data_IF_374672152719
#
_entry.id   IF_374672152719
#
_cell.length_a   1.000
_cell.length_b   1.000
_cell.length_c   1.000
_cell.angle_alpha   90.00
_cell.angle_beta   90.00
_cell.angle_gamma   90.00
#
_symmetry.space_group_name_H-M   'P 1'
#
loop_
_entity.id
_entity.type
_entity.pdbx_description
1 polymer ?
#
# COMPACT_ATOMS: atom_id res chain seq x y z
N UNK A 1 -40.70 9.77 2.78
CA UNK A 1 -39.31 9.21 2.66
C UNK A 1 -38.34 10.10 1.64
N UNK A 2 -38.99 10.58 0.45
CA UNK A 2 -37.92 11.06 -0.66
C UNK A 2 -37.59 12.56 -0.42
N UNK A 3 -38.04 12.82 0.39
CA UNK A 3 -37.34 14.08 1.38
C UNK A 3 -35.96 14.12 2.12
N UNK A 4 -36.32 13.25 2.65
CA UNK A 4 -35.13 13.15 3.31
C UNK A 4 -33.54 12.54 2.71
N UNK A 5 -33.99 11.69 1.31
CA UNK A 5 -32.42 11.89 0.71
C UNK A 5 -31.86 12.77 0.05
N UNK A 6 -32.84 13.72 -0.17
CA UNK A 6 -32.14 14.92 -0.71
C UNK A 6 -31.72 16.13 -0.07
N UNK A 7 -32.00 16.13 1.80
CA UNK A 7 -30.99 16.67 2.55
C UNK A 7 -29.58 16.41 2.66
N UNK A 8 -30.11 14.68 2.79
CA UNK A 8 -28.52 13.71 2.63
C UNK A 8 -27.45 14.37 1.46
N UNK A 9 -28.22 14.29 0.45
CA UNK A 9 -27.11 14.79 -0.78
C UNK A 9 -26.61 15.87 -1.01
N UNK A 10 -27.38 17.19 -0.43
CA UNK A 10 -27.07 18.30 -0.34
C UNK A 10 -26.19 18.57 0.75
N UNK A 11 -26.01 18.08 2.06
CA UNK A 11 -25.16 17.23 2.84
C UNK A 11 -23.85 16.95 2.72
N UNK A 12 -23.81 16.21 1.52
CA UNK A 12 -22.56 15.49 1.33
C UNK A 12 -21.97 16.43 -0.08
N UNK A 13 -22.80 16.77 -0.92
CA UNK A 13 -22.09 18.11 -2.12
C UNK A 13 -21.53 19.18 -1.12
N UNK A 14 -22.16 19.64 0.04
CA UNK A 14 -21.82 20.52 0.81
C UNK A 14 -20.55 20.31 1.56
N UNK A 15 -20.27 19.12 1.71
CA UNK A 15 -19.33 18.52 2.78
C UNK A 15 -18.04 18.54 1.36
N UNK A 16 -18.48 18.07 0.26
CA UNK A 16 -17.15 17.86 -0.88
C UNK A 16 -16.63 19.24 -1.17
N UNK A 17 -17.48 20.25 -1.48
CA UNK A 17 -17.15 21.75 -1.97
C UNK A 17 -16.03 21.90 -0.57
N UNK A 18 -16.51 22.10 0.65
CA UNK A 18 -15.66 22.64 1.79
C UNK A 18 -14.57 21.45 1.81
N UNK A 19 -14.14 20.33 1.40
CA UNK A 19 -13.12 19.74 1.31
C UNK A 19 -12.41 19.88 0.34
N UNK A 20 -13.06 19.98 -0.84
CA UNK A 20 -11.82 20.65 -2.50
C UNK A 20 -11.48 21.86 -1.97
N UNK A 21 -12.20 23.05 -1.44
CA UNK A 21 -11.84 24.15 -1.14
C UNK A 21 -10.86 24.12 -0.14
N UNK A 22 -10.68 23.19 0.65
CA UNK A 22 -9.59 23.55 1.55
C UNK A 22 -8.66 22.15 1.08
N UNK A 23 -8.57 21.41 0.15
CA UNK A 23 -7.14 20.75 -0.34
C UNK A 23 -6.67 21.76 -1.50
N UNK A 24 -7.78 22.09 -1.80
CA UNK A 24 -6.81 23.67 -2.94
C UNK A 24 -6.07 24.40 -2.37
N UNK A 25 -6.63 25.43 -1.17
CA UNK A 25 -5.98 26.61 -0.63
C UNK A 25 -4.60 25.61 -0.20
N UNK A 26 -4.43 24.60 0.71
CA UNK A 26 -3.42 23.33 0.77
C UNK A 26 -2.25 22.93 -0.17
N UNK A 27 -2.74 22.79 -1.54
CA UNK A 27 -1.80 22.09 -2.93
C UNK A 27 -0.85 23.79 -2.82
N UNK A 28 -1.99 24.63 -3.00
CA UNK A 28 -1.09 25.98 -2.88
C UNK A 28 0.10 26.67 -1.99
N UNK A 29 -0.40 26.49 -0.82
CA UNK A 29 0.81 26.37 0.05
C UNK A 29 1.68 25.35 0.27
N UNK A 30 1.48 24.33 -0.52
CA UNK A 30 2.74 23.08 -0.52
C UNK A 30 3.42 23.87 -1.74
N UNK A 31 2.52 24.14 -2.63
CA UNK A 31 3.53 24.80 -3.79
C UNK A 31 4.22 25.45 -3.88
N UNK A 32 3.94 26.91 -2.95
CA UNK A 32 4.48 27.59 -2.42
C UNK A 32 6.23 27.15 -1.20
N UNK A 33 5.85 26.45 -0.71
CA UNK A 33 6.84 26.09 0.05
C UNK A 33 7.93 24.78 -0.29
N UNK A 34 7.54 24.36 -1.49
CA UNK A 34 8.37 23.48 -2.39
C UNK A 34 9.27 24.08 -3.09
N UNK A 35 8.43 25.19 -3.67
CA UNK A 35 9.63 26.82 -4.51
C UNK A 35 10.12 26.65 -3.85
N UNK A 36 10.25 27.24 -2.25
CA UNK A 36 11.11 28.05 -1.77
C UNK A 36 12.17 26.70 -1.00
N UNK A 37 11.58 25.57 -0.72
CA UNK A 37 12.68 24.36 -0.65
C UNK A 37 14.05 24.68 -1.85
N UNK A 38 12.97 24.70 -3.37
CA UNK A 38 14.38 24.62 -4.32
C UNK A 38 15.15 25.88 -4.21
N UNK A 39 14.61 27.22 -3.33
CA UNK A 39 15.55 28.29 -3.48
C UNK A 39 16.60 28.61 -1.66
N UNK A 40 16.16 27.73 -1.20
CA UNK A 40 16.63 27.94 0.05
C UNK A 40 17.83 26.86 0.64
N UNK A 41 18.90 27.67 1.25
CA UNK A 41 20.03 27.11 1.16
C UNK A 41 20.16 26.12 2.66
N UNK A 42 19.09 26.81 3.74
CA UNK A 42 18.47 26.43 4.73
C UNK A 42 18.41 25.20 5.32
N UNK A 43 18.86 23.59 5.32
CA UNK A 43 18.12 22.53 5.45
C UNK A 43 17.28 22.50 6.36
N UNK A 44 17.60 23.07 7.31
CA UNK A 44 16.56 22.15 8.77
C UNK A 44 15.18 22.85 8.50
N UNK A 45 14.98 24.18 8.32
CA UNK A 45 13.80 24.57 7.95
C UNK A 45 13.12 23.69 6.93
N UNK A 46 13.88 23.47 5.67
CA UNK A 46 12.93 22.48 4.89
C UNK A 46 13.14 20.85 4.92
N UNK A 47 13.96 20.39 5.90
CA UNK A 47 13.25 19.19 6.67
C UNK A 47 12.01 18.79 7.42
N UNK A 48 11.69 20.07 8.22
CA UNK A 48 10.76 20.07 9.22
C UNK A 48 10.17 20.63 8.25
N UNK A 49 9.65 21.70 7.11
CA UNK A 49 8.52 21.47 6.25
C UNK A 49 8.40 20.29 5.56
N UNK A 50 8.83 19.60 5.10
CA UNK A 50 8.98 18.08 4.15
C UNK A 50 8.43 17.20 5.10
N UNK A 51 8.72 16.82 6.53
CA UNK A 51 7.67 16.33 7.47
C UNK A 51 6.48 16.72 7.97
N UNK A 52 6.22 17.91 7.55
CA UNK A 52 5.05 18.31 8.09
C UNK A 52 4.11 17.98 6.61
N UNK A 53 4.77 17.64 5.00
CA UNK A 53 4.10 17.64 3.70
C UNK A 53 3.25 16.48 4.36
N UNK A 54 4.46 15.07 4.67
CA UNK A 54 4.04 13.90 4.97
C UNK A 54 2.99 13.53 5.33
N UNK A 55 2.64 14.16 6.96
CA UNK A 55 2.04 13.98 7.78
C UNK A 55 0.35 14.22 7.42
N UNK A 56 0.27 15.50 6.14
CA UNK A 56 -0.75 15.87 5.57
C UNK A 56 -1.03 15.33 4.94
N UNK A 57 -0.72 15.03 3.65
CA UNK A 57 -0.69 13.92 2.56
C UNK A 57 -1.67 12.67 3.40
N UNK A 58 -0.95 11.69 4.42
CA UNK A 58 -1.76 10.91 5.11
C UNK A 58 -3.25 11.15 5.78
N UNK A 59 -3.04 12.54 6.22
CA UNK A 59 -4.71 13.01 6.54
C UNK A 59 -5.63 13.08 5.64
N UNK A 60 -5.16 13.75 4.28
CA UNK A 60 -5.74 13.90 3.13
C UNK A 60 -6.23 12.69 2.18
N UNK A 61 -5.61 12.01 2.49
CA UNK A 61 -5.58 10.18 1.99
C UNK A 61 -6.48 9.72 2.95
N UNK A 62 -6.71 10.05 4.18
CA UNK A 62 -7.75 9.23 5.35
C UNK A 62 -8.79 10.01 5.13
N UNK A 63 -9.14 11.26 4.81
CA UNK A 63 -10.05 11.95 4.71
C UNK A 63 -10.78 11.41 3.30
N UNK A 64 -9.99 11.35 2.20
CA UNK A 64 -10.84 10.86 0.85
C UNK A 64 -11.48 9.44 0.91
N UNK A 65 -10.65 8.21 1.70
CA UNK A 65 -10.93 7.24 1.88
C UNK A 65 -12.71 7.38 2.90
N UNK A 66 -12.82 8.23 3.95
CA UNK A 66 -13.52 8.24 4.67
C UNK A 66 -14.60 8.70 3.98
N UNK A 67 -14.71 9.77 2.98
CA UNK A 67 -15.72 10.12 2.18
C UNK A 67 -16.42 9.31 0.99
N UNK A 68 -15.11 8.19 0.20
CA UNK A 68 -15.49 7.22 -0.45
C UNK A 68 -16.31 6.21 0.17
N UNK A 69 -15.80 6.01 1.47
CA UNK A 69 -16.30 4.67 2.54
C UNK A 69 -17.99 5.56 2.90
N UNK A 70 -18.10 6.49 2.85
CA UNK A 70 -19.43 7.12 3.32
C UNK A 70 -20.10 7.22 2.00
N UNK A 71 -19.39 7.53 0.74
CA UNK A 71 -20.75 7.17 -0.52
C UNK A 71 -20.99 5.76 -0.73
N UNK A 72 -20.24 4.56 -0.85
CA UNK A 72 -20.43 3.61 -0.87
C UNK A 72 -21.54 3.23 -0.16
N UNK A 73 -21.39 3.45 0.82
CA UNK A 73 -22.29 3.19 2.19
C UNK A 73 -23.84 3.68 2.26
N UNK A 74 -23.84 5.26 1.71
CA UNK A 74 -24.95 5.59 0.98
C UNK A 74 -25.71 5.07 -0.18
N UNK A 75 -25.08 4.60 -0.69
CA UNK A 75 -25.25 4.07 -2.02
C UNK A 75 -25.99 2.66 -2.07
N UNK A 76 -25.27 1.89 -1.03
CA UNK A 76 -25.74 0.59 -0.09
C UNK A 76 -27.30 0.94 0.46
N UNK A 77 -26.99 1.64 1.43
CA UNK A 77 -28.31 1.80 2.21
C UNK A 77 -29.54 2.77 1.49
N UNK A 78 -29.49 3.16 0.13
CA UNK A 78 -30.25 3.79 -1.12
C UNK A 78 -29.92 2.97 -1.82
N UNK A 79 -30.69 2.26 -2.51
CA UNK A 79 -31.02 1.43 -3.60
C UNK A 79 -31.31 1.68 -4.74
N UNK A 80 -32.10 3.25 -4.74
CA UNK A 80 -32.35 4.00 -5.59
C UNK A 80 -31.11 4.85 -6.19
N UNK A 81 -30.37 4.70 -5.38
CA UNK A 81 -29.05 5.52 -5.74
C UNK A 81 -27.93 4.57 -6.65
N UNK A 82 -28.69 3.35 -6.96
CA UNK A 82 -27.32 2.43 -7.59
C UNK A 82 -27.78 2.65 -9.42
N UNK A 83 -28.49 3.30 -9.78
CA UNK A 83 -29.08 4.34 -11.26
C UNK A 83 -27.60 5.18 -11.28
N UNK A 84 -26.91 5.90 -10.34
CA UNK A 84 -25.81 6.74 -10.10
C UNK A 84 -24.77 5.96 -10.32
N UNK A 85 -24.70 4.34 -9.72
CA UNK A 85 -23.52 3.41 -9.99
C UNK A 85 -23.20 3.21 -11.49
N UNK A 86 -24.23 2.75 -11.84
CA UNK A 86 -24.47 2.30 -13.60
C UNK A 86 -23.74 3.79 -14.26
N UNK A 87 -24.50 4.99 -14.17
CA UNK A 87 -24.14 5.75 -14.83
C UNK A 87 -22.58 6.31 -14.41
N UNK A 88 -22.34 6.23 -12.94
CA UNK A 88 -20.86 6.83 -12.78
C UNK A 88 -19.75 6.09 -13.47
N UNK A 89 -19.81 4.69 -14.02
CA UNK A 89 -18.98 4.23 -15.18
C UNK A 89 -17.63 4.52 -14.69
N UNK A 90 -16.93 4.68 -13.98
CA UNK A 90 -15.62 4.89 -13.24
C UNK A 90 -15.22 3.35 -12.78
N UNK A 91 -14.45 2.24 -12.89
CA UNK A 91 -14.11 1.65 -12.38
C UNK A 91 -13.38 2.42 -11.19
N UNK A 92 -13.35 1.11 -10.67
CA UNK A 92 -12.79 1.97 -8.49
C UNK A 92 -11.13 2.15 -8.53
N UNK A 93 -10.67 1.29 -9.42
CA UNK A 93 -8.82 1.76 -9.77
C UNK A 93 -8.65 2.91 -10.43
N UNK A 94 -9.62 3.78 -11.25
CA UNK A 94 -9.45 4.77 -12.46
C UNK A 94 -9.53 5.94 -11.08
N UNK A 95 -10.76 5.85 -10.59
CA UNK A 95 -10.86 6.69 -9.44
C UNK A 95 -9.62 7.26 -8.52
N UNK A 96 -9.13 5.89 -8.25
CA UNK A 96 -7.75 5.63 -7.55
C UNK A 96 -6.99 6.50 -7.46
N UNK A 97 -6.71 5.75 -9.11
CA UNK A 97 -5.70 6.53 -9.62
C UNK A 97 -5.97 8.06 -10.54
N UNK A 98 -7.13 8.40 -10.73
CA UNK A 98 -7.53 9.89 -10.88
C UNK A 98 -7.13 10.77 -9.55
N UNK A 99 -6.87 10.55 -8.41
CA UNK A 99 -6.29 10.90 -7.74
C UNK A 99 -4.78 9.80 -7.01
N UNK A 100 -3.77 10.36 -8.12
CA UNK A 100 -2.80 9.91 -8.52
C UNK A 100 -1.71 10.55 -7.25
N UNK A 101 -2.02 11.00 -6.50
CA UNK A 101 -1.77 12.19 -5.44
C UNK A 101 -0.90 10.59 -4.04
N UNK A 102 -1.92 9.73 -4.30
CA UNK A 102 -2.29 8.71 -3.46
C UNK A 102 -2.04 6.96 -3.76
N UNK A 103 -1.36 6.33 -4.57
CA UNK A 103 -1.04 5.55 -4.98
C UNK A 103 0.19 5.16 -4.76
N UNK A 104 0.65 5.97 -3.92
CA UNK A 104 1.73 6.58 -2.59
C UNK A 104 3.55 6.74 -4.06
N UNK A 105 3.31 6.86 -5.41
CA UNK A 105 4.22 7.54 -5.85
C UNK A 105 4.58 8.89 -4.84
N UNK A 106 4.15 9.94 -4.78
CA UNK A 106 4.04 11.00 -4.61
C UNK A 106 4.23 11.10 -3.04
N UNK A 107 4.12 10.11 -2.28
CA UNK A 107 4.71 9.65 -0.80
C UNK A 107 6.01 9.23 -0.92
N UNK A 108 6.54 8.25 -1.67
CA UNK A 108 7.80 7.64 -1.75
C UNK A 108 8.77 8.94 -2.38
N UNK A 109 8.27 10.00 -3.19
CA UNK A 109 9.04 11.01 -3.45
C UNK A 109 9.83 12.17 -2.11
N UNK A 110 8.37 11.99 -1.52
CA UNK A 110 8.56 13.14 -0.44
C UNK A 110 9.32 12.00 0.54
N UNK A 111 9.19 10.76 0.60
CA UNK A 111 9.94 10.09 1.88
C UNK A 111 11.51 10.02 1.10
N UNK A 112 11.82 10.39 -0.05
CA UNK A 112 12.89 10.10 -1.25
C UNK A 112 13.97 11.41 -0.68
N UNK A 113 12.54 12.68 -1.22
CA UNK A 113 13.52 14.11 -0.01
C UNK A 113 13.94 14.52 1.12
N UNK A 114 12.81 13.19 1.90
CA UNK A 114 12.91 13.48 3.28
C UNK A 114 14.26 13.09 4.05
N UNK A 115 14.77 12.08 3.12
CA UNK A 115 15.69 10.83 3.33
C UNK A 115 17.25 11.72 3.19
N UNK A 116 17.02 11.90 1.75
CA UNK A 116 18.11 13.03 1.25
C UNK A 116 18.48 14.32 1.93
N UNK A 117 17.03 15.37 2.59
CA UNK A 117 17.71 16.42 3.39
C UNK A 117 18.22 16.06 4.50
N UNK A 118 17.36 15.20 5.24
CA UNK A 118 18.10 14.57 6.28
C UNK A 118 19.59 13.84 6.46
N UNK A 119 20.27 13.52 5.39
CA UNK A 119 21.52 12.59 5.14
C UNK A 119 22.36 14.66 4.48
N UNK A 120 22.26 14.76 3.68
CA UNK A 120 22.35 16.59 3.65
C UNK A 120 22.75 17.26 4.64
N UNK A 121 21.78 17.03 5.71
CA UNK A 121 22.48 18.19 6.85
C UNK A 121 22.97 17.19 8.15
N UNK A 122 23.03 16.03 7.94
CA UNK A 122 23.95 14.80 8.94
C UNK A 122 25.65 15.42 8.36
N UNK A 123 25.26 15.09 6.58
CA UNK A 123 27.01 15.77 5.87
C UNK A 123 27.25 16.84 6.48
N UNK A 124 26.65 18.26 6.55
CA UNK A 124 26.45 19.71 6.97
C UNK A 124 28.04 19.27 8.17
N UNK A 125 27.16 18.57 8.85
CA UNK A 125 27.41 18.31 10.25
C UNK A 125 29.28 17.90 10.96
N UNK A 126 29.08 17.20 9.13
CA UNK A 126 30.73 16.39 9.03
C UNK A 126 31.53 17.06 8.79
N UNK A 127 31.38 18.38 7.97
CA UNK A 127 32.11 19.00 7.20
C UNK A 127 32.14 18.49 5.65
N UNK A 128 31.98 17.13 5.15
CA UNK A 128 32.19 16.84 3.79
C UNK A 128 30.83 17.51 2.47
N UNK A 129 31.82 18.72 2.39
CA UNK A 129 31.41 19.49 1.41
C UNK A 129 30.88 19.21 0.28
N UNK A 130 31.76 18.27 -0.48
CA UNK A 130 31.79 17.82 -2.26
C UNK A 130 30.63 17.10 -2.11
N UNK A 131 29.88 16.36 -0.70
CA UNK A 131 28.86 15.31 -1.18
C UNK A 131 27.69 16.41 -0.49
N UNK A 132 27.57 17.54 -0.14
CA UNK A 132 26.91 18.57 -0.17
C UNK A 132 26.16 18.78 -1.30
N UNK A 133 26.75 19.30 -2.65
CA UNK A 133 26.07 19.95 -4.04
C UNK A 133 25.84 18.07 -4.59
N UNK A 134 26.01 17.56 -4.62
CA UNK A 134 25.14 16.43 -5.19
C UNK A 134 24.17 16.22 -4.69
N UNK A 135 24.37 16.36 -2.92
CA UNK A 135 22.56 15.79 -2.21
C UNK A 135 22.07 16.77 -2.54
N UNK A 136 22.31 18.48 -3.08
CA UNK A 136 21.22 19.05 -2.69
C UNK A 136 20.91 19.36 -4.68
N UNK A 137 21.79 18.80 -5.72
CA UNK A 137 21.37 18.33 -7.32
C UNK A 137 20.21 17.47 -7.03
N UNK A 138 19.96 16.28 -5.98
CA UNK A 138 19.30 15.45 -6.28
C UNK A 138 17.96 16.09 -5.36
N UNK A 139 18.27 16.64 -4.24
CA UNK A 139 16.71 17.69 -3.86
C UNK A 139 15.85 18.43 -4.78
N UNK A 140 16.95 19.32 -5.77
CA UNK A 140 16.64 20.37 -6.92
C UNK A 140 15.53 19.31 -7.62
N UNK A 141 16.45 18.37 -8.02
CA UNK A 141 15.55 17.43 -8.79
C UNK A 141 14.10 16.42 -8.63
N UNK A 142 13.94 16.23 -7.48
CA UNK A 142 12.81 15.93 -6.70
C UNK A 142 11.66 16.63 -6.17
N UNK A 143 12.29 18.19 -6.16
CA UNK A 143 11.24 19.10 -5.71
C UNK A 143 11.26 19.54 -6.83
N UNK A 144 11.46 19.94 -8.33
CA UNK A 144 10.83 19.98 -9.55
C UNK A 144 9.95 19.08 -9.55
N UNK A 145 9.80 18.03 -9.81
CA UNK A 145 8.99 16.85 -9.97
C UNK A 145 7.87 16.59 -9.12
N UNK A 146 8.10 17.05 -8.25
CA UNK A 146 7.02 17.11 -6.78
C UNK A 146 6.33 18.65 -7.11
N UNK A 147 7.07 19.54 -7.49
CA UNK A 147 6.08 21.22 -7.94
C UNK A 147 5.26 20.82 -9.13
N UNK A 148 6.17 20.07 -10.08
CA UNK A 148 5.28 19.71 -11.49
C UNK A 148 3.49 19.19 -11.04
N UNK A 149 4.10 17.98 -10.77
CA UNK A 149 2.49 17.24 -9.99
C UNK A 149 1.76 18.05 -9.18
N UNK A 150 2.35 19.01 -8.03
CA UNK A 150 1.03 19.71 -7.54
C UNK A 150 0.74 20.85 -8.18
N UNK A 151 1.54 21.07 -9.00
CA UNK A 151 0.35 22.39 -10.02
C UNK A 151 -0.21 21.56 -10.91
N UNK A 152 -0.48 20.43 -11.08
CA UNK A 152 -1.49 19.84 -12.05
C UNK A 152 -2.45 19.81 -11.20
N UNK A 153 -2.28 18.88 -9.77
CA UNK A 153 -3.21 19.02 -9.05
C UNK A 153 -3.90 20.47 -8.45
N UNK A 154 -3.37 21.19 -7.92
CA UNK A 154 -3.88 22.40 -8.25
C UNK A 154 -4.83 23.17 -9.03
N UNK A 155 -4.83 22.82 -10.12
CA UNK A 155 -5.77 23.48 -11.50
C UNK A 155 -6.64 22.50 -11.25
N UNK A 156 -6.65 21.13 -11.27
CA UNK A 156 -7.46 20.34 -11.29
C UNK A 156 -8.62 20.48 -10.30
N UNK A 157 -8.37 20.34 -8.91
CA UNK A 157 -9.03 20.94 -7.81
C UNK A 157 -9.35 22.26 -7.78
N UNK A 158 -8.91 23.16 -7.87
CA UNK A 158 -9.67 24.56 -8.52
C UNK A 158 -10.67 24.20 -9.73
N UNK A 159 -10.46 24.09 -10.75
CA UNK A 159 -11.42 23.69 -11.51
C UNK A 159 -12.62 22.55 -11.09
N UNK A 160 -12.67 21.67 -10.06
CA UNK A 160 -13.43 20.62 -9.40
C UNK A 160 -14.03 21.67 -8.80
N UNK A 161 -13.57 22.79 -8.10
CA UNK A 161 -13.91 23.63 -6.84
C UNK A 161 -15.11 24.85 -7.83
N UNK A 162 -14.50 25.27 -8.49
CA UNK A 162 -15.65 25.83 -9.69
C UNK A 162 -16.45 25.46 -10.02
N UNK A 163 -16.38 24.33 -10.48
CA UNK A 163 -17.81 23.34 -11.06
C UNK A 163 -18.56 22.96 -10.39
N UNK A 164 -18.13 22.75 -8.83
CA UNK A 164 -18.96 22.10 -7.77
C UNK A 164 -19.97 23.56 -7.39
N UNK A 165 -19.22 24.86 -7.35
CA UNK A 165 -20.02 26.13 -6.81
C UNK A 165 -20.75 26.28 -8.01
N UNK A 166 -20.54 26.89 -9.58
CA UNK A 166 -21.35 26.70 -10.26
C UNK A 166 -22.75 25.81 -10.88
N UNK A 167 -22.65 24.43 -10.10
CA UNK A 167 -23.62 23.77 -9.78
C UNK A 167 -24.19 24.10 -8.48
N UNK A 168 -23.60 24.17 -7.75
CA UNK A 168 -24.71 24.88 -6.33
C UNK A 168 -25.80 25.84 -6.24
N UNK A 169 -24.71 26.88 -7.40
CA UNK A 169 -25.69 28.22 -8.18
C UNK A 169 -26.62 27.92 -8.82
N UNK A 170 -26.51 26.72 -10.01
CA UNK A 170 -27.38 26.31 -10.60
C UNK A 170 -28.45 25.51 -9.79
N UNK A 171 -27.90 24.93 -8.85
CA UNK A 171 -29.28 24.11 -7.73
C UNK A 171 -30.36 25.34 -7.12
N UNK A 172 -29.50 25.98 -6.72
CA UNK A 172 -30.55 27.36 -6.29
C UNK A 172 -31.76 27.85 -7.45
N UNK A 173 -31.36 27.76 -8.78
CA UNK A 173 -32.20 28.31 -10.16
C UNK A 173 -33.14 27.31 -10.19
N UNK A 174 -32.71 25.81 -10.66
CA UNK A 174 -33.20 24.48 -10.82
C UNK A 174 -34.50 23.89 -10.00
N UNK A 175 -35.41 23.89 -10.08
CA UNK A 175 -36.32 23.19 -10.29
C UNK A 175 -36.50 21.97 -10.27
N UNK A 176 -35.70 21.24 -9.28
CA UNK A 176 -35.40 18.98 -9.52
C UNK A 176 -36.72 19.02 -9.19
N UNK A 177 -37.95 19.37 -9.95
CA UNK A 177 -39.03 18.50 -9.99
C UNK A 177 -39.20 17.16 -10.69
N UNK A 178 -38.38 17.55 -12.03
CA UNK A 178 -38.32 16.40 -12.97
C UNK A 178 -37.16 15.33 -12.44
N UNK A 179 -37.58 14.51 -13.24
CA UNK A 179 -36.59 13.18 -13.31
C UNK A 179 -35.17 13.61 -14.39
N UNK A 180 -35.59 14.44 -15.38
CA UNK A 180 -34.73 14.74 -16.29
C UNK A 180 -33.71 16.05 -15.71
N UNK A 181 -34.80 17.01 -14.97
CA UNK A 181 -33.75 17.80 -14.16
C UNK A 181 -32.25 17.01 -13.32
N UNK A 182 -33.17 16.01 -12.48
CA UNK A 182 -31.93 15.40 -11.46
C UNK A 182 -31.27 14.37 -12.78
N UNK A 183 -31.12 13.75 -13.56
CA UNK A 183 -30.26 13.59 -14.56
C UNK A 183 -29.16 14.28 -15.18
N UNK A 184 -29.92 15.33 -15.65
CA UNK A 184 -28.87 16.15 -16.23
C UNK A 184 -27.85 17.19 -14.72
N UNK A 185 -28.53 16.78 -13.68
CA UNK A 185 -27.33 17.69 -12.56
C UNK A 185 -26.80 16.58 -12.04
N UNK A 186 -27.13 15.31 -12.05
CA UNK A 186 -25.82 14.18 -11.64
C UNK A 186 -24.89 13.81 -12.71
N UNK A 187 -25.34 13.95 -14.07
CA UNK A 187 -24.48 14.29 -15.10
C UNK A 187 -22.98 15.16 -15.02
N UNK A 188 -23.87 16.17 -14.79
CA UNK A 188 -22.63 17.47 -15.04
C UNK A 188 -21.67 17.33 -13.89
N UNK A 189 -22.19 16.77 -12.78
CA UNK A 189 -21.62 16.74 -11.07
C UNK A 189 -20.83 15.29 -11.62
N UNK A 190 -21.05 14.42 -12.15
CA UNK A 190 -20.39 13.36 -12.74
C UNK A 190 -19.09 13.86 -13.90
N UNK A 191 -19.38 14.73 -14.50
CA UNK A 191 -18.27 14.89 -15.51
C UNK A 191 -17.33 15.77 -14.88
N UNK A 192 -17.94 16.29 -13.99
CA UNK A 192 -16.64 17.19 -13.27
C UNK A 192 -15.72 16.03 -12.24
N UNK A 193 -16.19 15.03 -11.42
CA UNK A 193 -15.60 13.89 -11.21
C UNK A 193 -15.15 12.50 -12.48
N UNK A 194 -15.60 12.92 -13.61
CA UNK A 194 -14.64 12.13 -14.77
C UNK A 194 -14.16 12.86 -15.76
N UNK A 195 -14.07 14.10 -15.90
CA UNK A 195 -12.72 14.66 -16.59
C UNK A 195 -11.28 14.60 -15.65
N UNK A 196 -11.90 14.13 -14.82
CA UNK A 196 -10.85 13.62 -13.60
C UNK A 196 -9.66 12.09 -14.12
N UNK A 197 -10.32 11.60 -14.97
CA UNK A 197 -9.92 10.49 -15.68
C UNK A 197 -9.31 10.47 -16.83
N UNK A 198 -9.79 11.26 -17.94
CA UNK A 198 -9.59 11.46 -18.88
C UNK A 198 -8.27 12.63 -18.90
N UNK A 199 -8.11 13.35 -18.17
CA UNK A 199 -6.77 14.25 -17.35
C UNK A 199 -5.72 13.30 -17.72
N UNK A 200 -5.30 12.04 -17.78
CA UNK A 200 -4.12 11.14 -17.45
C UNK A 200 -3.75 10.99 -18.92
N UNK A 201 -4.56 10.71 -20.26
CA UNK A 201 -4.33 10.46 -21.60
C UNK A 201 -3.64 11.97 -21.61
N UNK A 202 -4.01 13.26 -21.53
CA UNK A 202 -3.45 14.00 -21.80
C UNK A 202 -2.08 14.34 -21.39
N UNK A 203 -1.81 13.60 -20.08
CA UNK A 203 -0.88 14.20 -19.17
C UNK A 203 0.51 13.24 -19.32
N UNK A 204 0.65 12.52 -20.68
CA UNK A 204 2.06 11.79 -20.80
C UNK A 204 2.76 12.93 -21.00
N UNK A 205 4.07 13.24 -20.85
CA UNK A 205 4.87 13.95 -20.85
C UNK A 205 5.95 13.26 -22.31
N UNK A 206 5.84 14.04 -23.62
CA UNK A 206 6.64 13.79 -24.30
C UNK A 206 8.21 14.39 -24.01
N UNK A 207 8.39 13.16 -22.99
CA UNK A 207 10.25 12.78 -22.21
C UNK A 207 10.38 11.59 -22.62
N UNK A 208 12.11 11.42 -23.23
CA UNK A 208 12.78 10.17 -23.70
C UNK A 208 12.67 8.96 -23.38
N UNK A 209 12.16 8.25 -24.08
CA UNK A 209 12.52 6.58 -23.97
C UNK A 209 11.99 6.21 -22.15
N UNK A 210 11.40 5.91 -21.62
CA UNK A 210 11.18 5.09 -20.60
C UNK A 210 11.29 3.61 -20.87
N UNK A 211 12.84 3.22 -20.64
CA UNK A 211 13.08 1.43 -20.30
C UNK A 211 12.20 1.41 -19.88
N UNK A 212 11.90 0.01 -20.35
CA UNK A 212 10.35 -0.88 -19.74
C UNK A 212 10.90 -0.99 -18.28
N UNK A 213 10.07 -0.29 -17.38
CA UNK A 213 10.58 -0.73 -15.82
C UNK A 213 9.77 -2.58 -15.96
N UNK A 214 10.85 -3.50 -16.17
CA UNK A 214 10.75 -4.94 -16.02
C UNK A 214 9.86 -5.20 -14.98
N UNK A 215 8.65 -5.76 -15.52
CA UNK A 215 7.61 -6.26 -14.70
C UNK A 215 8.32 -7.76 -14.24
N UNK A 216 8.73 -7.79 -12.92
CA UNK A 216 9.44 -8.86 -12.66
C UNK A 216 8.21 -9.77 -11.64
N UNK A 217 7.37 -9.31 -11.38
CA UNK A 217 6.52 -9.65 -10.40
C UNK A 217 5.56 -11.16 -11.41
N UNK A 218 5.81 -12.27 -10.60
CA UNK A 218 5.55 -13.17 -11.17
C UNK A 218 4.03 -14.14 -10.21
N UNK A 219 2.96 -14.52 -10.79
CA UNK A 219 2.41 -15.56 -9.66
C UNK A 219 2.71 -16.74 -9.34
N UNK A 220 2.27 -16.60 -7.73
CA UNK A 220 2.58 -18.08 -7.44
C UNK A 220 1.35 -18.80 -7.94
N UNK A 221 1.85 -19.94 -8.28
CA UNK A 221 1.12 -20.91 -8.67
C UNK A 221 0.77 -21.85 -7.77
N UNK A 222 -0.67 -22.79 -7.85
CA UNK A 222 -1.07 -23.97 -6.76
C UNK A 222 -0.13 -24.86 -7.50
N UNK A 223 0.04 -26.32 -6.26
CA UNK A 223 0.64 -27.33 -6.69
C UNK A 223 -0.09 -28.20 -6.05
N UNK A 224 0.61 -29.42 -5.64
CA UNK A 224 -0.29 -30.58 -4.57
C UNK A 224 0.85 -30.01 -3.47
N UNK A 225 2.21 -29.15 -3.62
CA UNK A 225 2.65 -29.04 -2.20
C UNK A 225 2.16 -27.23 -1.69
N UNK A 226 1.40 -26.78 -2.56
CA UNK A 226 0.90 -25.37 -2.30
C UNK A 226 -0.19 -24.92 -2.57
N UNK A 227 -1.22 -24.22 -1.46
CA UNK A 227 -2.06 -24.16 -1.43
C UNK A 227 -2.07 -22.65 -1.17
N UNK A 228 -2.90 -21.57 -1.95
CA UNK A 228 -2.82 -20.71 -2.14
C UNK A 228 -4.25 -20.36 -1.51
N UNK A 229 -4.77 -19.11 -0.72
CA UNK A 229 -5.90 -18.98 0.53
C UNK A 229 -6.28 -17.68 -0.42
N UNK A 230 -5.49 -16.91 -1.07
CA UNK A 230 -5.70 -15.39 -1.82
C UNK A 230 -5.24 -15.02 -3.44
N UNK A 231 -5.81 -15.47 -4.02
CA UNK A 231 -5.02 -15.24 -5.44
C UNK A 231 -4.49 -13.80 -6.12
N UNK A 232 -5.15 -12.75 -5.58
CA UNK A 232 -5.36 -11.51 -6.17
C UNK A 232 -3.99 -11.24 -5.48
N UNK A 233 -3.70 -11.67 -3.97
CA UNK A 233 -2.67 -10.95 -3.48
C UNK A 233 -1.08 -11.99 -3.37
N UNK A 234 -0.63 -12.70 -4.26
CA UNK A 234 0.14 -13.90 -4.40
C UNK A 234 0.83 -13.57 -5.38
N UNK A 235 1.20 -12.28 -5.88
CA UNK A 235 2.92 -12.23 -7.00
C UNK A 235 4.06 -12.00 -5.55
N UNK A 236 5.20 -12.37 -6.43
CA UNK A 236 6.27 -12.10 -5.85
C UNK A 236 7.23 -11.77 -7.00
N UNK A 237 8.25 -11.28 -6.57
CA UNK A 237 9.64 -11.41 -7.19
C UNK A 237 10.53 -13.29 -7.83
N UNK A 238 10.73 -13.21 -8.37
CA UNK A 238 10.85 -15.01 -9.20
C UNK A 238 12.28 -15.54 -7.65
N UNK A 239 12.90 -14.88 -6.77
CA UNK A 239 13.41 -15.81 -6.39
C UNK A 239 12.36 -16.14 -5.01
N UNK A 240 11.54 -15.31 -4.82
CA UNK A 240 10.63 -15.43 -3.31
C UNK A 240 9.68 -16.49 -3.98
N UNK A 241 9.05 -16.55 -5.27
CA UNK A 241 8.18 -17.76 -6.05
C UNK A 241 9.19 -18.51 -5.78
N UNK A 242 10.04 -18.71 -6.11
CA UNK A 242 11.21 -20.48 -6.32
C UNK A 242 11.40 -20.79 -5.22
N UNK A 243 11.76 -19.64 -3.57
CA UNK A 243 11.82 -20.25 -2.25
C UNK A 243 10.50 -20.97 -1.98
N UNK A 244 9.57 -20.48 -2.25
CA UNK A 244 8.53 -21.10 -1.60
C UNK A 244 8.39 -22.48 -2.56
N UNK A 245 8.37 -22.34 -3.94
CA UNK A 245 8.17 -23.78 -4.12
C UNK A 245 9.03 -24.77 -3.83
N UNK A 246 10.72 -24.38 -3.87
CA UNK A 246 11.33 -25.47 -3.29
C UNK A 246 11.63 -25.87 -2.05
N UNK A 247 11.27 -24.98 -0.85
CA UNK A 247 10.64 -25.74 0.43
C UNK A 247 9.57 -25.89 0.41
N UNK A 248 8.73 -25.83 -0.14
CA UNK A 248 6.96 -26.91 -0.01
C UNK A 248 7.25 -27.84 -0.71
N UNK A 249 8.03 -28.17 -1.54
CA UNK A 249 8.49 -29.47 -2.09
C UNK A 249 9.29 -30.62 -1.13
N UNK A 250 10.09 -29.53 -1.03
CA UNK A 250 11.39 -30.22 -0.02
C UNK A 250 10.37 -30.49 1.12
N UNK A 251 9.66 -29.85 1.99
CA UNK A 251 9.02 -30.60 3.04
C UNK A 251 8.07 -31.50 3.10
N UNK A 252 6.95 -31.34 1.63
CA UNK A 252 6.40 -32.39 0.92
C UNK A 252 6.67 -33.99 0.89
N UNK A 253 8.15 -33.88 0.47
CA UNK A 253 9.07 -35.29 -0.05
C UNK A 253 9.33 -36.02 1.65
N UNK A 254 9.70 -34.58 2.17
CA UNK A 254 10.56 -35.49 3.22
C UNK A 254 9.08 -35.60 4.10
N UNK A 255 7.99 -35.10 4.46
CA UNK A 255 7.00 -35.27 5.54
C UNK A 255 5.62 -35.95 5.20
N UNK A 256 5.73 -36.07 3.89
CA UNK A 256 4.10 -36.30 3.27
C UNK A 256 3.10 -35.81 3.70
N UNK A 257 3.75 -34.01 4.03
CA UNK A 257 3.19 -32.94 4.33
C UNK A 257 1.91 -32.57 3.50
N UNK A 258 0.39 -31.93 4.23
CA UNK A 258 -0.30 -31.43 3.19
C UNK A 258 0.28 -30.36 2.78
N UNK A 259 -0.64 -29.81 1.68
CA UNK A 259 0.23 -28.63 1.40
C UNK A 259 0.58 -27.39 1.92
N UNK A 260 2.05 -26.79 1.65
CA UNK A 260 2.18 -25.47 2.32
C UNK A 260 0.59 -24.34 2.31
N UNK A 261 0.44 -23.75 3.56
CA UNK A 261 -0.35 -22.49 2.79
C UNK A 261 0.24 -21.30 2.84
N UNK A 262 -0.28 -21.01 1.41
CA UNK A 262 0.19 -19.40 1.49
C UNK A 262 -0.65 -18.68 1.38
N UNK A 263 -0.71 -17.55 1.94
CA UNK A 263 -1.57 -15.71 2.40
C UNK A 263 -1.47 -15.17 1.46
N UNK A 264 -0.55 -14.41 1.87
CA UNK A 264 -0.56 -13.17 0.89
C UNK A 264 0.78 -12.65 0.47
N UNK A 265 1.23 -12.44 -0.53
CA UNK A 265 2.68 -12.08 -0.98
C UNK A 265 2.55 -10.54 -0.89
N UNK A 266 2.20 -10.21 -2.30
CA UNK A 266 1.99 -8.79 -2.65
C UNK A 266 0.72 -8.82 -3.82
N UNK A 267 0.03 -7.41 -4.03
CA UNK A 267 -0.50 -7.23 -5.21
C UNK A 267 0.31 -7.89 -6.68
N UNK A 268 -0.49 -7.26 -7.87
CA UNK A 268 0.04 -8.07 -9.14
C UNK A 268 1.54 -6.52 -9.35
N UNK A 269 1.17 -5.57 -9.38
CA UNK A 269 2.33 -4.71 -9.39
C UNK A 269 3.19 -4.11 -7.91
N UNK A 270 2.90 -4.79 -6.55
CA UNK A 270 3.10 -4.62 -5.62
C UNK A 270 2.18 -3.15 -4.88
N UNK A 271 2.91 -2.70 -4.79
CA UNK A 271 2.14 -1.39 -3.55
C UNK A 271 1.18 -1.73 -2.30
N UNK A 272 1.22 -0.88 -1.82
CA UNK A 272 0.13 -1.14 -0.39
C UNK A 272 -0.70 -2.24 -0.24
N UNK A 273 -0.82 -2.72 0.83
CA UNK A 273 -1.74 -3.93 0.56
C UNK A 273 -1.89 -4.25 2.35
N UNK A 274 -3.08 -3.56 2.82
CA UNK A 274 -3.29 -3.68 3.98
C UNK A 274 -4.37 -4.77 4.64
N UNK A 275 -3.98 -4.99 5.55
CA UNK A 275 -3.25 -3.97 7.00
C UNK A 275 -1.51 -4.49 7.05
N UNK A 276 -1.26 -5.37 6.07
CA UNK A 276 0.29 -5.46 6.12
C UNK A 276 1.15 -4.10 5.35
N UNK A 277 2.18 -4.17 5.93
CA UNK A 277 3.00 -2.68 6.24
C UNK A 277 3.96 -3.15 5.03
N UNK A 278 4.12 -3.94 4.85
CA UNK A 278 5.57 -5.25 4.19
C UNK A 278 5.75 -5.22 2.68
N UNK A 279 4.36 -5.98 2.92
CA UNK A 279 4.12 -7.09 1.53
C UNK A 279 3.50 -6.45 0.34
N UNK A 280 4.64 -4.51 0.07
CA UNK A 280 4.65 -3.77 -1.39
C UNK A 280 5.44 -4.38 -2.52
N UNK A 281 6.74 -5.10 -2.08
CA UNK A 281 7.71 -5.13 -3.54
C UNK A 281 7.89 -6.63 -3.90
N UNK A 282 6.74 -7.33 -3.50
CA UNK A 282 6.81 -8.62 -3.65
C UNK A 282 8.19 -9.21 -3.22
N UNK A 283 8.51 -9.32 -2.33
CA UNK A 283 9.73 -9.92 -1.40
C UNK A 283 9.33 -10.05 -0.14
N UNK A 284 8.15 -10.23 0.43
CA UNK A 284 8.01 -10.52 1.42
C UNK A 284 6.43 -12.20 1.57
N UNK A 285 6.52 -12.53 2.40
CA UNK A 285 5.58 -13.75 2.19
C UNK A 285 4.67 -13.94 3.81
N UNK A 286 3.33 -14.44 4.13
CA UNK A 286 2.75 -14.84 5.27
C UNK A 286 2.52 -16.24 4.91
N UNK A 287 3.52 -17.21 5.63
CA UNK A 287 2.81 -18.72 5.10
C UNK A 287 2.48 -19.56 6.37
N UNK A 288 1.74 -20.20 6.21
CA UNK A 288 1.58 -21.00 7.86
C UNK A 288 1.95 -22.26 8.41
N UNK A 289 1.43 -22.40 9.23
CA UNK A 289 2.78 -23.04 10.36
C UNK A 289 2.27 -24.63 10.56
N UNK A 290 3.50 -25.67 10.28
CA UNK A 290 3.01 -27.38 10.27
C UNK A 290 2.98 -27.40 11.57
N UNK A 291 2.19 -27.98 11.28
CA UNK A 291 1.54 -29.23 12.77
C UNK A 291 1.70 -30.79 12.86
N UNK A 292 2.29 -31.64 13.61
CA UNK A 292 1.67 -33.13 13.79
C UNK A 292 0.56 -33.54 14.74
N UNK A 293 -0.56 -33.64 14.16
CA UNK A 293 -1.59 -34.10 14.72
C UNK A 293 -2.86 -35.26 14.13
N UNK A 294 -3.08 -36.18 14.68
CA UNK A 294 -3.81 -37.65 14.63
C UNK A 294 -2.73 -38.07 13.62
N UNK A 295 -1.50 -38.64 13.92
CA UNK A 295 -0.51 -39.21 13.11
C UNK A 295 -0.13 -38.53 11.61
N UNK A 296 -0.61 -37.13 11.04
CA UNK A 296 -0.84 -36.81 10.28
C UNK A 296 -0.40 -35.07 10.47
N UNK A 297 0.53 -34.75 9.32
CA UNK A 297 1.31 -33.28 9.07
C UNK A 297 0.29 -32.89 8.28
N UNK A 298 0.11 -31.38 9.34
CA UNK A 298 -0.73 -30.81 8.52
C UNK A 298 0.08 -29.12 8.37
N UNK A 299 -0.09 -28.44 7.36
CA UNK A 299 -0.11 -27.10 7.56
C UNK A 299 -1.29 -26.14 7.74
N UNK A 300 -1.00 -25.37 8.57
CA UNK A 300 -2.48 -24.00 9.29
C UNK A 300 -2.25 -22.46 9.34
N UNK A 301 -3.12 -21.74 9.45
CA UNK A 301 -3.26 -20.35 9.49
C UNK A 301 -4.14 -19.88 10.61
N UNK A 302 -4.22 -20.43 11.38
CA UNK A 302 -5.03 -20.45 12.30
C UNK A 302 -4.62 -20.40 13.96
N UNK A 303 -4.33 -19.60 15.33
CA UNK A 303 -4.20 -20.01 16.16
C UNK A 303 -4.22 -21.62 16.85
N UNK A 304 -2.96 -21.62 17.26
CA UNK A 304 -2.64 -22.95 17.84
C UNK A 304 -3.00 -23.39 18.85
N UNK A 305 -3.94 -24.13 19.94
CA UNK A 305 -4.11 -24.92 21.45
C UNK A 305 -2.70 -25.26 21.45
N UNK A 306 -2.20 -24.98 22.82
CA UNK A 306 -0.77 -26.12 23.02
C UNK A 306 -0.20 -27.08 23.20
N UNK A 307 -1.44 -28.19 22.84
CA UNK A 307 -1.26 -29.20 22.86
C UNK A 307 -1.05 -29.81 21.21
N UNK A 308 -0.70 -28.80 20.40
CA UNK A 308 -0.28 -29.00 19.18
C UNK A 308 1.14 -29.60 18.56
N UNK A 309 2.05 -28.67 20.15
CA UNK A 309 3.13 -28.40 20.12
C UNK A 309 3.75 -29.58 20.66
N UNK A 310 4.45 -30.66 20.08
CA UNK A 310 4.89 -31.86 19.93
C UNK A 310 6.47 -32.15 19.22
N UNK A 311 7.13 -32.80 19.36
CA UNK A 311 8.53 -33.07 18.94
C UNK A 311 8.66 -32.94 17.49
N UNK A 312 7.62 -33.69 17.27
CA UNK A 312 7.47 -33.91 15.52
C UNK A 312 7.13 -32.50 14.59
N UNK A 313 6.18 -31.56 15.85
CA UNK A 313 5.79 -30.00 14.97
C UNK A 313 7.00 -29.28 14.78
N UNK A 314 7.40 -29.42 16.07
CA UNK A 314 9.15 -28.38 16.58
C UNK A 314 9.98 -29.07 14.93
N UNK A 315 10.11 -30.25 15.00
CA UNK A 315 10.77 -30.62 13.80
C UNK A 315 10.70 -30.23 12.85
N UNK A 316 9.62 -30.55 12.12
CA UNK A 316 8.87 -29.71 10.66
C UNK A 316 9.21 -28.52 10.88
N UNK A 317 9.23 -27.43 11.60
CA UNK A 317 9.26 -26.12 11.29
C UNK A 317 10.43 -25.74 11.52
N UNK A 318 11.81 -26.85 12.08
CA UNK A 318 12.87 -26.05 12.22
C UNK A 318 13.34 -26.62 10.95
N UNK A 319 13.10 -27.84 10.85
CA UNK A 319 13.97 -28.26 9.24
C UNK A 319 12.82 -27.06 8.09
N UNK A 320 11.92 -26.51 8.24
CA UNK A 320 11.14 -25.67 7.11
C UNK A 320 11.96 -24.33 7.40
N UNK A 321 12.39 -23.79 8.75
CA UNK A 321 13.41 -22.85 8.67
C UNK A 321 14.59 -22.86 8.46
N UNK A 322 15.12 -24.50 8.08
CA UNK A 322 16.38 -24.33 7.65
C UNK A 322 16.34 -24.29 6.34
N UNK A 323 15.46 -25.31 5.57
CA UNK A 323 15.47 -25.49 4.08
C UNK A 323 15.36 -24.01 3.29
N UNK A 324 14.63 -22.86 4.45
CA UNK A 324 14.25 -21.73 3.85
C UNK A 324 15.73 -20.76 3.38
N UNK A 325 16.76 -20.93 3.99
CA UNK A 325 17.61 -20.42 4.55
C UNK A 325 18.38 -20.59 3.67
N UNK A 326 18.73 -22.07 3.15
CA UNK A 326 19.34 -22.58 1.93
C UNK A 326 19.26 -22.36 0.68
N UNK A 327 17.96 -21.89 0.48
CA UNK A 327 17.64 -21.89 -0.79
C UNK A 327 17.38 -20.13 -1.22
N UNK A 328 17.77 -19.44 0.00
CA UNK A 328 17.71 -17.92 -0.82
C UNK A 328 18.27 -17.33 0.68
N UNK A 329 18.71 -16.03 0.43
CA UNK A 329 19.62 -15.28 1.32
C UNK A 329 17.85 -14.63 1.89
N UNK A 330 17.97 -14.51 3.65
CA UNK A 330 16.79 -13.91 4.23
C UNK A 330 16.92 -12.52 4.84
N UNK A 331 16.05 -11.20 5.15
CA UNK A 331 16.06 -10.99 6.23
C UNK A 331 16.17 -11.07 7.35
N UNK A 332 14.65 -12.20 7.39
CA UNK A 332 14.63 -12.12 8.97
C UNK A 332 13.28 -12.96 8.32
N UNK A 333 12.85 -13.68 9.80
CA UNK A 333 11.69 -15.00 9.57
C UNK A 333 11.06 -14.29 11.27
N UNK A 334 9.78 -13.32 10.65
CA UNK A 334 9.03 -12.97 12.02
C UNK A 334 8.15 -14.27 12.67
N UNK A 335 8.19 -14.40 13.82
CA UNK A 335 7.05 -15.46 14.64
C UNK A 335 6.74 -14.65 15.97
N UNK A 336 5.72 -15.06 16.45
CA UNK A 336 5.34 -15.06 17.96
C UNK A 336 6.16 -15.41 18.80
N UNK A 337 6.65 -15.20 19.98
CA UNK A 337 7.90 -15.00 20.89
C UNK A 337 7.57 -16.28 21.44
N UNK A 338 6.18 -17.38 21.78
CA UNK A 338 6.42 -18.21 22.35
C UNK A 338 7.54 -19.21 21.62
N UNK A 339 6.77 -18.98 19.90
CA UNK A 339 6.84 -20.35 18.81
C UNK A 339 8.77 -20.26 18.84
N UNK A 340 9.49 -18.71 18.95
CA UNK A 340 10.79 -18.93 18.64
C UNK A 340 11.01 -19.69 20.00
N UNK A 341 10.90 -19.48 21.42
CA UNK A 341 11.14 -19.59 22.25
C UNK A 341 10.92 -21.66 22.48
N UNK A 342 9.86 -21.64 21.77
CA UNK A 342 9.87 -23.74 22.17
C UNK A 342 10.80 -24.09 20.73
N UNK A 343 10.68 -23.72 19.66
CA UNK A 343 11.77 -24.33 18.57
C UNK A 343 13.12 -24.01 18.83
N UNK A 344 13.37 -22.61 19.99
CA UNK A 344 14.76 -22.84 20.19
C UNK A 344 15.44 -23.89 21.46
N UNK A 345 14.13 -23.85 22.44
CA UNK A 345 14.27 -25.57 23.28
C UNK A 345 14.23 -26.78 22.82
N UNK A 346 13.45 -26.82 21.91
CA UNK A 346 13.57 -28.18 20.95
C UNK A 346 14.78 -28.61 20.50
N UNK A 347 15.85 -27.61 19.19
CA UNK A 347 16.34 -27.25 18.65
C UNK A 347 18.12 -27.67 19.49
N UNK A 348 17.68 -26.66 20.86
CA UNK A 348 19.32 -26.95 21.99
C UNK A 348 19.41 -28.08 22.06
N UNK A 349 18.32 -29.04 22.47
CA UNK A 349 18.10 -30.69 22.87
C UNK A 349 18.31 -31.25 22.16
N UNK A 350 17.78 -31.41 21.03
CA UNK A 350 17.81 -32.43 19.64
C UNK A 350 18.80 -31.96 18.73
N UNK A 351 19.36 -31.24 18.63
CA UNK A 351 20.40 -30.62 17.77
C UNK A 351 21.12 -29.44 18.03
N UNK A 352 21.83 -30.15 19.39
CA UNK A 352 22.92 -28.88 19.73
C UNK A 352 23.91 -28.13 18.55
N UNK A 353 24.08 -26.49 18.80
CA UNK A 353 24.60 -25.53 17.84
C UNK A 353 24.15 -25.51 16.66
N UNK A 354 22.62 -26.04 16.07
CA UNK A 354 22.11 -25.42 14.74
C UNK A 354 21.45 -23.84 14.83
N UNK A 355 21.04 -23.52 16.34
CA UNK A 355 20.60 -22.68 16.84
C UNK A 355 21.31 -21.85 16.74
N UNK A 356 22.28 -21.60 16.52
CA UNK A 356 23.93 -20.64 16.49
C UNK A 356 23.67 -20.17 14.97
N UNK A 357 23.54 -21.08 14.40
CA UNK A 357 23.37 -21.20 12.57
C UNK A 357 22.27 -20.64 12.05
N UNK A 358 20.86 -21.14 12.47
CA UNK A 358 19.69 -20.89 11.80
C UNK A 358 19.46 -20.08 12.73
N UNK A 359 18.91 -19.87 13.98
CA UNK A 359 18.27 -19.05 14.93
C UNK A 359 18.15 -17.90 14.52
N UNK A 360 19.20 -17.18 14.59
CA UNK A 360 19.61 -15.58 13.98
C UNK A 360 18.88 -15.24 13.54
N UNK A 361 17.87 -15.47 12.78
CA UNK A 361 17.25 -14.77 11.69
C UNK A 361 15.87 -14.87 12.19
N UNK A 362 15.39 -15.57 13.14
CA UNK A 362 14.31 -15.68 13.78
C UNK A 362 13.79 -14.41 14.56
N UNK A 363 12.40 -13.71 14.25
CA UNK A 363 12.41 -12.19 15.08
C UNK A 363 11.45 -12.67 15.43
N UNK A 364 10.89 -11.75 16.70
CA UNK A 364 9.67 -11.48 17.56
C UNK A 364 8.97 -10.67 16.38
N UNK A 365 7.69 -10.75 15.82
CA UNK A 365 6.96 -9.41 15.83
C UNK A 365 5.60 -9.37 16.40
N UNK A 366 4.56 -8.74 16.93
CA UNK A 366 3.15 -8.53 17.39
C UNK A 366 2.05 -9.17 16.02
N UNK A 367 1.26 -10.05 16.29
CA UNK A 367 0.39 -10.11 15.49
C UNK A 367 0.71 -11.46 14.08
N UNK A 368 1.81 -12.09 14.79
CA UNK A 368 2.18 -13.66 14.40
C UNK A 368 2.42 -14.86 15.03
N UNK A 369 1.00 -15.27 15.14
CA UNK A 369 0.96 -16.01 16.31
C UNK A 369 0.51 -17.72 15.47
N UNK A 370 0.16 -17.39 14.57
CA UNK A 370 -0.19 -18.22 13.68
C UNK A 370 0.10 -18.42 11.89
N UNK A 371 1.12 -17.90 11.89
CA UNK A 371 2.01 -18.48 10.47
C UNK A 371 3.36 -17.37 10.92
N UNK A 372 4.21 -17.88 9.90
CA UNK A 372 5.34 -17.24 9.62
C UNK A 372 5.32 -15.85 8.50
N UNK A 373 6.23 -14.69 8.81
CA UNK A 373 6.41 -13.69 7.59
C UNK A 373 7.70 -13.22 7.40
N UNK A 374 7.98 -14.06 6.59
CA UNK A 374 9.26 -13.98 5.67
C UNK A 374 9.65 -12.83 4.57
N UNK A 375 10.84 -12.01 4.71
CA UNK A 375 11.09 -11.40 3.59
C UNK A 375 12.60 -11.74 3.25
N UNK A 376 13.07 -11.58 2.31
CA UNK A 376 13.63 -12.42 1.24
C UNK A 376 15.29 -10.88 1.12
N UNK A 377 16.10 -11.22 0.91
CA UNK A 377 16.80 -9.98 0.81
C UNK A 377 17.08 -9.77 -1.05
N UNK A 378 17.01 -8.57 -1.36
CA UNK A 378 17.41 -7.78 -2.43
C UNK A 378 18.48 -7.16 -2.74
#
# INVERSE_FOLDING_TARGET
>A
MFFQHHDIIKKEVKAAINWAAGEYSYLIKLLQKLEHINGSSESLNAFKQAKHFLLFVNLSERRLENHLNRLKKAVKDYPSLRVLEEDIEVPENELLKAFSLYDGEFKNELEALHGIIKRKWKLKLLGQTATIEDAQKRISKIVAGLVDQVKVLVRWTGALEKTLLDFKKEEEKMSLDSLESRRAFLRKSLVAGVATIFAKELLKPNSAQAMPRNSSFQRLQSSSSIKILKRDTCFGKPLLCNLIIKASQYIDEKYGSSSLIVKDISKTLGGPLPPHKSHQHGIDVDLGIYIYTNNTYKNIFWHLAKDHFNDNTWQINWDFIKILQQYAPLSYIFLDKAYIKGIKIYVENSAPGEWDKYGKLLRHAGGHKDHFHIRVQT
#
